data_IF_412713656469
#
_entry.id   IF_412713656469
#
_cell.length_a   1.000
_cell.length_b   1.000
_cell.length_c   1.000
_cell.angle_alpha   90.00
_cell.angle_beta   90.00
_cell.angle_gamma   90.00
#
_symmetry.space_group_name_H-M   'P 1'
#
loop_
_entity.id
_entity.type
_entity.pdbx_description
1 polymer ?
#
# COMPACT_ATOMS: atom_id res chain seq x y z
N UNK A 1 7.50 -24.55 -54.85
CA UNK A 1 7.26 -24.85 -53.44
C UNK A 1 8.32 -24.23 -52.35
N UNK A 2 8.85 -23.99 -52.38
CA UNK A 2 9.89 -23.03 -51.30
C UNK A 2 9.53 -21.88 -50.94
N UNK A 3 9.06 -20.94 -51.10
CA UNK A 3 8.16 -19.66 -50.56
C UNK A 3 7.11 -19.87 -49.89
N UNK A 4 6.02 -20.40 -49.64
CA UNK A 4 5.38 -20.86 -48.63
C UNK A 4 5.16 -21.17 -47.59
N UNK A 5 6.23 -22.13 -47.48
CA UNK A 5 6.73 -22.65 -46.18
C UNK A 5 7.46 -21.75 -45.00
N UNK A 6 8.35 -20.64 -46.01
CA UNK A 6 8.83 -19.59 -45.12
C UNK A 6 7.86 -18.43 -44.73
N UNK A 7 6.52 -18.25 -45.54
CA UNK A 7 6.21 -17.38 -45.46
C UNK A 7 5.00 -17.99 -43.76
N UNK A 8 5.12 -19.42 -43.85
CA UNK A 8 4.49 -19.90 -42.23
C UNK A 8 4.92 -19.85 -41.92
N UNK A 9 5.90 -20.15 -41.44
CA UNK A 9 6.97 -19.83 -40.22
C UNK A 9 7.18 -18.91 -39.62
N UNK A 10 7.47 -17.80 -40.66
CA UNK A 10 7.12 -16.30 -40.14
C UNK A 10 5.82 -15.89 -39.92
N UNK A 11 5.12 -16.10 -40.03
CA UNK A 11 3.74 -16.02 -39.79
C UNK A 11 3.39 -17.06 -37.93
N UNK A 12 3.94 -18.30 -37.52
CA UNK A 12 3.77 -18.95 -36.54
C UNK A 12 4.65 -18.26 -35.79
N UNK A 13 5.83 -18.21 -36.15
CA UNK A 13 6.79 -17.41 -35.35
C UNK A 13 6.65 -16.20 -34.49
N UNK A 14 5.78 -15.16 -35.66
CA UNK A 14 4.97 -14.46 -34.65
C UNK A 14 4.10 -14.34 -34.06
N UNK A 15 3.01 -15.46 -34.52
CA UNK A 15 2.18 -15.67 -33.34
C UNK A 15 2.45 -16.15 -32.24
N UNK A 16 3.36 -16.67 -31.97
CA UNK A 16 4.16 -17.71 -31.18
C UNK A 16 4.62 -16.55 -29.93
N UNK A 17 5.36 -15.45 -30.41
CA UNK A 17 5.91 -14.34 -29.79
C UNK A 17 4.41 -13.40 -29.15
N UNK A 18 3.64 -12.95 -29.84
CA UNK A 18 2.85 -12.03 -29.80
C UNK A 18 1.87 -12.64 -28.44
N UNK A 19 1.60 -14.41 -28.67
CA UNK A 19 0.76 -14.88 -27.28
C UNK A 19 1.79 -15.21 -26.16
N UNK A 20 3.41 -15.30 -25.88
CA UNK A 20 3.82 -15.36 -25.37
C UNK A 20 3.75 -14.03 -24.25
N UNK A 21 3.90 -13.15 -25.21
CA UNK A 21 3.99 -11.76 -24.37
C UNK A 21 2.71 -12.08 -23.54
N UNK A 22 1.47 -12.01 -24.24
CA UNK A 22 0.06 -11.81 -23.62
C UNK A 22 0.32 -12.70 -22.63
N UNK A 23 0.53 -13.60 -22.25
CA UNK A 23 0.44 -14.90 -21.44
C UNK A 23 1.34 -14.02 -20.09
N UNK A 24 2.39 -13.66 -20.63
CA UNK A 24 3.24 -12.84 -19.85
C UNK A 24 2.75 -12.09 -19.16
N UNK A 25 1.79 -10.50 -20.05
CA UNK A 25 1.06 -9.78 -19.00
C UNK A 25 0.25 -9.74 -18.53
N UNK A 26 -0.64 -11.29 -18.64
CA UNK A 26 -1.80 -11.80 -17.78
C UNK A 26 -1.29 -12.39 -16.12
N UNK A 27 0.10 -12.79 -16.74
CA UNK A 27 0.56 -13.44 -15.64
C UNK A 27 1.00 -12.30 -14.60
N UNK A 28 1.58 -11.07 -15.33
CA UNK A 28 2.02 -9.97 -14.41
C UNK A 28 0.65 -9.36 -13.76
N UNK A 29 -0.33 -9.51 -14.31
CA UNK A 29 -1.63 -9.37 -13.50
C UNK A 29 -2.24 -9.80 -12.26
N UNK A 30 -2.01 -10.92 -12.97
CA UNK A 30 -2.48 -11.79 -11.49
C UNK A 30 -1.66 -11.82 -10.25
N UNK A 31 -0.29 -11.40 -10.25
CA UNK A 31 0.14 -11.28 -9.06
C UNK A 31 -0.07 -9.97 -8.10
N UNK A 32 -1.38 -9.38 -8.81
CA UNK A 32 -1.49 -7.52 -8.05
C UNK A 32 -1.87 -8.42 -6.93
N UNK A 33 -1.86 -8.32 -5.64
CA UNK A 33 -2.35 -8.85 -4.29
C UNK A 33 -3.81 -8.20 -4.56
N UNK A 34 -4.84 -8.76 -3.52
CA UNK A 34 -6.15 -7.91 -3.70
C UNK A 34 -5.56 -7.59 -2.08
N UNK A 35 -6.46 -6.48 -1.62
CA UNK A 35 -6.55 -6.00 0.08
C UNK A 35 -7.20 -7.52 0.48
N UNK A 36 -6.92 -7.39 1.82
CA UNK A 36 -7.61 -8.72 2.45
C UNK A 36 -7.22 -10.06 2.30
N UNK A 37 -6.46 -10.32 1.35
CA UNK A 37 -5.91 -12.17 1.18
C UNK A 37 -5.39 -12.32 2.48
N UNK A 38 -5.57 -13.60 3.22
CA UNK A 38 -5.22 -14.10 4.27
C UNK A 38 -4.15 -13.83 4.82
N UNK A 39 -3.18 -13.19 3.99
CA UNK A 39 -1.01 -13.44 4.19
C UNK A 39 -1.39 -11.87 4.46
N UNK A 40 -2.19 -11.03 4.61
CA UNK A 40 -2.09 -9.26 4.95
C UNK A 40 -1.92 -9.32 5.92
N UNK A 41 -1.70 -9.49 7.11
CA UNK A 41 -1.27 -9.40 8.33
C UNK A 41 -0.04 -9.14 8.70
N UNK A 42 0.85 -8.08 8.74
CA UNK A 42 2.27 -7.92 8.87
C UNK A 42 2.42 -7.64 10.28
N UNK A 43 3.47 -8.18 10.99
CA UNK A 43 4.25 -7.81 12.29
C UNK A 43 5.30 -7.27 12.14
N UNK A 44 6.05 -6.21 12.66
CA UNK A 44 7.29 -5.76 12.42
C UNK A 44 7.75 -5.19 13.99
N UNK A 45 8.82 -5.70 14.43
CA UNK A 45 9.16 -5.36 15.68
C UNK A 45 11.25 -5.45 15.52
N UNK A 46 11.19 -4.04 16.22
CA UNK A 46 12.81 -3.56 15.90
C UNK A 46 13.37 -3.92 17.72
N UNK A 47 14.35 -4.93 17.25
CA UNK A 47 15.33 -5.21 18.04
C UNK A 47 17.17 -4.46 18.03
N UNK A 48 16.90 -3.67 17.24
CA UNK A 48 17.87 -3.11 16.91
C UNK A 48 18.45 -1.37 17.96
N UNK A 49 19.44 -1.17 18.51
CA UNK A 49 19.53 0.16 19.12
C UNK A 49 19.94 1.09 17.51
N UNK A 50 19.44 1.86 17.43
CA UNK A 50 19.73 2.53 16.39
C UNK A 50 18.10 3.41 15.67
N UNK A 51 18.55 4.75 15.31
CA UNK A 51 17.44 5.08 14.31
C UNK A 51 17.47 4.08 12.98
N UNK A 52 16.59 3.35 12.39
CA UNK A 52 16.67 2.88 11.21
C UNK A 52 14.69 2.89 10.46
N UNK A 53 15.15 3.57 9.14
CA UNK A 53 13.98 3.91 7.89
C UNK A 53 13.80 2.58 7.30
N UNK A 54 12.16 2.29 7.44
CA UNK A 54 12.34 1.39 6.21
C UNK A 54 11.07 1.74 5.59
N UNK A 55 11.31 1.93 4.01
CA UNK A 55 9.93 1.87 3.26
C UNK A 55 9.58 0.68 2.40
N UNK A 56 8.53 0.62 2.45
CA UNK A 56 7.81 -0.46 1.71
C UNK A 56 6.54 -0.07 0.78
N UNK A 57 7.11 -0.09 -0.56
CA UNK A 57 5.70 -0.20 -0.93
C UNK A 57 4.86 -1.15 -1.98
N UNK A 58 3.61 -1.63 -2.28
CA UNK A 58 2.56 -2.28 -2.11
C UNK A 58 1.91 -1.63 -3.03
N UNK A 59 1.35 -2.24 -4.25
CA UNK A 59 0.55 -2.48 -5.32
C UNK A 59 -0.71 -3.23 -5.14
N UNK A 60 -2.01 -3.02 -5.22
CA UNK A 60 -3.18 -3.67 -4.76
C UNK A 60 -4.17 -3.61 -6.06
N UNK A 61 -5.00 -4.70 -6.77
CA UNK A 61 -5.96 -4.51 -6.79
C UNK A 61 -7.19 -3.78 -6.07
N UNK A 62 -8.10 -3.01 -6.49
CA UNK A 62 -9.17 -2.47 -6.06
C UNK A 62 -10.63 -2.80 -6.55
N UNK A 63 -11.50 -3.52 -6.04
CA UNK A 63 -12.54 -3.20 -6.70
C UNK A 63 -13.72 -2.82 -5.54
N UNK A 64 -13.49 -2.50 -4.57
CA UNK A 64 -14.40 -1.77 -3.64
C UNK A 64 -13.85 -0.51 -3.97
N UNK A 65 -15.48 0.09 -3.68
CA UNK A 65 -15.88 1.49 -3.88
C UNK A 65 -15.52 2.38 -2.65
N UNK A 66 -14.44 2.01 -1.44
CA UNK A 66 -14.17 2.96 -0.04
C UNK A 66 -13.49 2.10 0.08
N UNK A 67 -12.57 2.76 0.96
CA UNK A 67 -11.33 2.27 1.73
C UNK A 67 -11.18 2.77 3.13
N UNK A 68 -11.30 2.13 4.32
CA UNK A 68 -11.40 2.72 5.67
C UNK A 68 -9.92 2.27 5.83
N UNK A 69 -9.10 3.28 6.76
CA UNK A 69 -8.21 3.23 7.29
C UNK A 69 -7.92 3.72 8.95
N UNK A 70 -7.71 2.65 9.88
CA UNK A 70 -7.84 2.75 11.02
C UNK A 70 -6.41 2.77 11.74
N UNK A 71 -6.54 3.82 11.90
CA UNK A 71 -4.48 3.98 12.25
C UNK A 71 -4.84 4.61 13.87
N UNK A 72 -3.94 3.83 14.70
CA UNK A 72 -3.03 4.07 15.97
C UNK A 72 -2.77 5.90 15.79
N UNK A 73 -2.64 6.38 16.92
CA UNK A 73 -1.60 7.77 16.68
C UNK A 73 -0.06 7.53 16.56
N UNK A 74 0.33 8.89 16.11
CA UNK A 74 1.77 8.85 15.75
C UNK A 74 1.76 8.08 14.31
N UNK A 75 0.69 7.93 13.51
CA UNK A 75 0.54 7.23 11.92
C UNK A 75 0.48 8.21 11.41
N UNK A 76 1.03 9.07 10.22
CA UNK A 76 0.16 9.97 9.54
C UNK A 76 -0.09 9.61 8.41
N UNK A 77 -1.08 9.94 7.83
CA UNK A 77 -1.80 9.13 6.48
C UNK A 77 -1.87 10.49 5.36
N UNK A 78 -1.54 10.33 4.44
CA UNK A 78 -1.53 11.18 3.07
C UNK A 78 -1.90 10.50 1.70
N UNK A 79 -2.86 11.02 1.28
CA UNK A 79 -3.83 10.54 0.06
C UNK A 79 -3.66 11.59 -1.00
N UNK A 80 -3.33 10.49 -2.36
CA UNK A 80 -3.39 11.19 -3.61
C UNK A 80 -3.99 10.83 -4.82
N UNK A 81 -4.46 11.45 -5.59
CA UNK A 81 -5.02 10.89 -6.72
C UNK A 81 -4.30 9.42 -7.76
N UNK A 82 -4.71 8.44 -7.83
CA UNK A 82 -4.22 7.28 -8.75
C UNK A 82 -5.03 7.48 -10.21
N UNK A 83 -4.47 5.85 -10.42
CA UNK A 83 -4.96 5.18 -11.87
C UNK A 83 -6.67 4.53 -11.67
N UNK A 84 -7.26 4.08 -12.27
CA UNK A 84 -8.40 3.30 -11.70
C UNK A 84 -8.22 2.23 -11.66
N UNK A 85 -8.96 1.25 -10.92
CA UNK A 85 -9.10 0.14 -10.31
C UNK A 85 -7.14 -0.31 -9.21
N UNK A 86 -6.40 0.47 -9.22
CA UNK A 86 -5.10 0.22 -8.28
C UNK A 86 -5.21 1.29 -7.33
N UNK A 87 -5.21 0.59 -6.43
CA UNK A 87 -4.45 1.19 -5.38
C UNK A 87 -2.68 0.91 -4.60
N UNK A 88 -2.29 2.12 -4.89
CA UNK A 88 -0.69 1.97 -3.88
C UNK A 88 -0.54 2.08 -2.57
N UNK A 89 0.11 1.73 -1.93
CA UNK A 89 0.30 1.56 -0.45
C UNK A 89 1.69 2.23 -0.54
N UNK A 90 2.57 2.91 -0.19
CA UNK A 90 3.59 3.16 0.22
C UNK A 90 3.75 3.76 1.98
N UNK A 91 4.40 2.82 2.61
CA UNK A 91 4.63 3.23 3.85
C UNK A 91 6.31 3.60 4.20
N UNK A 92 5.88 4.22 5.13
CA UNK A 92 7.52 4.39 5.38
C UNK A 92 7.77 4.62 6.99
N UNK A 93 8.63 3.31 7.91
CA UNK A 93 8.35 3.38 9.43
C UNK A 93 9.44 3.83 9.75
N UNK A 94 9.34 4.48 11.16
CA UNK A 94 10.98 5.70 11.68
C UNK A 94 10.78 4.77 12.81
N UNK A 95 12.42 4.11 13.73
CA UNK A 95 11.92 3.42 14.93
C UNK A 95 13.25 3.97 15.40
N UNK A 96 13.13 4.23 16.91
CA UNK A 96 14.48 4.55 17.46
C UNK A 96 14.73 3.96 18.83
N UNK A 97 15.42 2.71 19.00
CA UNK A 97 15.47 1.87 20.26
C UNK A 97 14.52 0.80 20.43
N UNK A 98 14.61 -0.09 21.18
CA UNK A 98 14.45 -1.29 21.48
C UNK A 98 13.44 -1.42 21.91
N UNK A 99 11.99 -2.42 21.23
CA UNK A 99 10.62 -2.63 22.01
C UNK A 99 9.66 -2.14 21.26
N UNK A 100 10.45 -1.85 20.23
CA UNK A 100 8.87 -0.94 19.53
C UNK A 100 8.39 -2.30 18.07
N UNK A 101 6.88 -1.83 17.93
CA UNK A 101 6.19 -2.78 17.41
C UNK A 101 5.41 -2.28 16.40
N UNK A 102 5.48 -2.90 15.00
CA UNK A 102 3.92 -2.26 14.27
C UNK A 102 3.38 -3.31 14.05
N UNK A 103 1.81 -3.15 13.74
CA UNK A 103 1.15 -4.52 13.28
C UNK A 103 0.14 -3.55 12.37
N UNK A 104 0.11 -4.14 11.28
CA UNK A 104 -0.43 -4.17 9.97
C UNK A 104 -1.41 -5.28 9.54
N UNK A 105 -2.66 -4.38 9.08
CA UNK A 105 -3.61 -5.68 8.44
C UNK A 105 -5.05 -5.05 7.77
N UNK A 106 -5.41 -6.16 6.16
CA UNK A 106 -6.53 -5.70 6.12
C UNK A 106 -7.49 -6.70 6.29
N UNK A 107 -8.28 -5.66 6.70
CA UNK A 107 -10.12 -6.82 7.00
C UNK A 107 -10.72 -6.18 5.94
N UNK A 108 -11.46 -7.46 5.62
CA UNK A 108 -12.53 -7.41 4.97
C UNK A 108 -12.16 -6.45 3.03
N UNK A 109 -11.28 -7.10 3.09
CA UNK A 109 -10.81 -5.92 1.82
C UNK A 109 -10.70 -4.86 1.42
N UNK A 110 -11.26 -3.82 2.67
CA UNK A 110 -11.02 -2.65 2.69
C UNK A 110 -10.71 -2.05 3.54
N UNK A 111 -10.48 -2.70 4.58
CA UNK A 111 -9.92 -2.01 6.03
C UNK A 111 -8.15 -2.23 6.24
N UNK A 112 -8.21 -0.95 6.44
CA UNK A 112 -6.50 -1.07 6.50
C UNK A 112 -6.47 -0.54 8.31
N UNK A 113 -6.35 -1.79 9.21
CA UNK A 113 -5.86 -1.11 10.13
C UNK A 113 -4.48 -1.27 10.31
N UNK A 114 -3.69 -0.24 11.16
CA UNK A 114 -2.61 -0.45 11.51
C UNK A 114 -2.21 0.20 12.93
N UNK A 115 -1.15 -0.52 13.69
CA UNK A 115 -1.22 -0.17 14.93
C UNK A 115 0.39 0.04 15.27
N UNK A 116 0.96 1.30 16.13
CA UNK A 116 2.33 1.49 15.80
C UNK A 116 2.25 1.24 17.91
N UNK A 117 3.17 0.68 18.14
CA UNK A 117 3.64 0.41 19.61
C UNK A 117 5.00 0.78 19.93
N UNK A 118 5.41 1.69 20.97
CA UNK A 118 6.55 2.45 20.97
C UNK A 118 7.05 2.28 22.52
N UNK A 119 8.17 1.66 22.64
CA UNK A 119 8.58 1.91 23.76
C UNK A 119 8.85 2.74 24.79
N UNK A 120 9.16 2.80 26.14
CA UNK A 120 9.47 4.21 26.53
C UNK A 120 10.70 4.85 26.26
N UNK A 121 10.13 5.64 26.22
CA UNK A 121 11.72 7.10 25.58
C UNK A 121 12.68 6.74 26.11
N UNK A 122 14.28 6.31 25.91
CA UNK A 122 15.03 6.50 26.23
C UNK A 122 15.93 7.80 26.60
N UNK A 123 16.65 8.12 27.71
CA UNK A 123 16.92 9.13 27.70
C UNK A 123 18.25 9.75 26.88
N UNK A 124 18.00 10.33 25.94
CA UNK A 124 18.79 10.63 24.76
C UNK A 124 18.77 10.31 23.31
N UNK A 125 17.42 9.29 23.45
CA UNK A 125 16.73 9.05 21.86
C UNK A 125 15.79 9.97 21.62
N UNK A 126 16.85 10.99 20.81
CA UNK A 126 15.56 11.92 19.92
C UNK A 126 14.71 11.99 18.88
N UNK A 127 14.57 10.66 18.85
CA UNK A 127 13.91 10.01 17.51
C UNK A 127 12.11 10.07 18.09
N UNK A 128 11.45 8.64 18.80
CA UNK A 128 9.91 8.59 18.59
C UNK A 128 10.01 7.99 17.20
N UNK A 129 8.92 6.98 17.69
CA UNK A 129 8.28 6.19 16.63
C UNK A 129 7.54 7.01 15.71
N UNK A 130 7.60 6.62 14.26
CA UNK A 130 6.75 7.30 13.27
C UNK A 130 6.65 6.39 12.07
N UNK A 131 5.20 6.39 11.87
CA UNK A 131 4.82 5.87 10.93
C UNK A 131 4.52 6.71 9.64
N UNK A 132 4.10 6.82 8.35
CA UNK A 132 4.14 7.50 7.37
C UNK A 132 3.58 6.64 6.05
N UNK A 133 1.63 6.56 6.09
CA UNK A 133 0.97 5.73 4.63
C UNK A 133 1.51 7.19 3.49
N UNK A 134 0.94 6.96 2.76
CA UNK A 134 1.41 7.46 0.95
C UNK A 134 0.25 6.74 0.60
N UNK A 135 -0.93 6.64 0.29
CA UNK A 135 -1.87 6.34 -0.31
C UNK A 135 -2.19 6.57 -1.70
N UNK A 136 -2.08 5.76 -2.69
CA UNK A 136 -2.22 6.60 -4.10
C UNK A 136 -3.80 5.62 -4.57
N UNK A 137 -4.73 6.46 -4.84
CA UNK A 137 -5.99 5.75 -4.74
C UNK A 137 -6.92 6.29 -6.13
N UNK A 138 -7.64 5.14 -6.25
CA UNK A 138 -8.59 5.61 -7.79
C UNK A 138 -9.37 6.49 -7.83
N UNK A 139 -9.86 7.39 -8.77
CA UNK A 139 -10.61 8.89 -8.43
C UNK A 139 -11.97 8.42 -7.85
N UNK A 140 -12.38 7.34 -8.12
CA UNK A 140 -13.48 6.50 -7.74
C UNK A 140 -14.02 5.78 -6.44
N UNK A 141 -12.46 5.91 -5.73
CA UNK A 141 -12.85 5.19 -4.55
C UNK A 141 -12.42 6.13 -3.38
N UNK A 142 -13.57 6.50 -2.46
CA UNK A 142 -13.65 6.94 -1.14
C UNK A 142 -12.55 6.05 0.20
N UNK A 143 -12.04 7.09 0.46
CA UNK A 143 -11.31 6.93 1.73
C UNK A 143 -11.81 7.31 2.93
N UNK A 144 -11.91 6.64 4.11
CA UNK A 144 -12.29 6.82 5.33
C UNK A 144 -11.05 7.00 6.19
N UNK A 145 -10.83 7.68 7.22
CA UNK A 145 -10.36 8.03 8.34
C UNK A 145 -11.21 7.44 9.66
N UNK A 146 -10.58 6.24 10.37
CA UNK A 146 -11.47 5.94 11.34
C UNK A 146 -10.93 6.53 12.16
N UNK A 147 -12.09 7.42 13.16
CA UNK A 147 -11.91 8.43 14.26
C UNK A 147 -12.43 7.90 15.44
N UNK A 148 -11.85 8.33 16.57
CA UNK A 148 -12.78 8.12 18.15
C UNK A 148 -14.60 8.97 18.07
N UNK A 149 -14.18 9.80 16.87
CA UNK A 149 -15.38 10.24 16.82
C UNK A 149 -16.40 9.92 15.69
N UNK A 150 -15.81 9.15 14.92
CA UNK A 150 -16.50 8.88 13.63
C UNK A 150 -15.64 8.72 12.39
N UNK A 151 -15.94 8.10 11.15
CA UNK A 151 -15.04 8.19 10.22
C UNK A 151 -15.24 9.74 9.70
N UNK A 152 -13.93 9.95 8.82
CA UNK A 152 -13.61 11.60 8.05
C UNK A 152 -13.04 11.12 6.29
N UNK A 153 -14.13 11.09 6.27
CA UNK A 153 -13.95 11.27 4.57
C UNK A 153 -12.78 11.97 4.27
N UNK A 154 -11.80 11.49 3.44
CA UNK A 154 -10.32 11.97 3.23
C UNK A 154 -10.58 11.56 1.59
N UNK A 155 -10.64 12.78 1.19
CA UNK A 155 -11.00 13.22 -0.31
C UNK A 155 -9.69 13.59 -1.06
N UNK A 156 -9.06 13.39 -1.71
CA UNK A 156 -7.86 13.85 -2.35
C UNK A 156 -8.30 15.00 -3.71
N UNK A 157 -7.81 16.23 -3.71
CA UNK A 157 -8.77 17.08 -4.68
C UNK A 157 -8.28 16.50 -5.98
N UNK A 158 -8.50 16.90 -7.22
CA UNK A 158 -8.15 16.79 -8.58
C UNK A 158 -6.50 17.01 -9.11
N UNK A 159 -6.13 18.23 -7.82
CA UNK A 159 -5.02 18.64 -8.14
C UNK A 159 -3.52 18.45 -7.08
N UNK A 160 -4.07 17.18 -6.14
CA UNK A 160 -3.10 17.67 -4.95
C UNK A 160 -3.10 16.57 -4.16
N UNK A 161 -2.29 16.21 -3.19
CA UNK A 161 -2.07 15.31 -2.24
C UNK A 161 -2.82 16.23 -0.87
N UNK A 162 -3.66 15.19 -0.73
CA UNK A 162 -4.06 15.53 1.17
C UNK A 162 -3.58 14.99 2.26
N UNK A 163 -3.04 15.52 2.62
CA UNK A 163 -2.33 15.07 4.79
C UNK A 163 -3.56 14.72 5.28
N UNK A 164 -4.19 13.61 5.30
CA UNK A 164 -5.24 13.58 6.05
C UNK A 164 -4.80 12.99 7.92
N UNK A 165 -4.88 13.79 9.05
CA UNK A 165 -4.47 13.63 10.33
C UNK A 165 -5.32 12.93 11.18
N UNK A 166 -5.31 11.85 11.83
CA UNK A 166 -6.42 11.91 12.90
C UNK A 166 -5.95 12.78 13.71
N UNK A 167 -7.57 13.78 13.89
CA UNK A 167 -7.49 14.92 15.03
C UNK A 167 -6.65 14.35 16.24
N UNK A 168 -5.61 14.71 16.78
CA UNK A 168 -4.87 14.42 17.83
C UNK A 168 -5.90 15.02 18.97
N UNK A 169 -6.19 14.12 19.93
CA UNK A 169 -6.46 15.21 21.41
C UNK A 169 -5.25 16.17 22.06
N UNK A 170 -5.40 16.91 21.89
CA UNK A 170 -4.52 17.94 22.74
C UNK A 170 -4.41 17.13 24.42
#
# INVERSE_FOLDING_TARGET
MRSRVRAVWIAVGGVFTAVLVAVMAIAALAEIPVPGDWRSSRSYGSSIIGATTETTTVTYAITTPRIVVDVSAGIGVRVSTGEPGRLTVRRTLVWDGRGRRFDESWKDGGTLQATMTCGPSVPGASGGCQAEYFLTVPPDVEVLMATHSGPVTCRPSAAGEVTCVRPGTG
#
